data_IF_668997546364
#
_entry.id   IF_668997546364
#
_cell.length_a   1.000
_cell.length_b   1.000
_cell.length_c   1.000
_cell.angle_alpha   90.00
_cell.angle_beta   90.00
_cell.angle_gamma   90.00
#
_symmetry.space_group_name_H-M   'P 1'
#
loop_
_entity.id
_entity.type
_entity.pdbx_description
1 polymer ?
#
# COMPACT_ATOMS: atom_id res chain seq x y z
N UNK A 1 23.95 21.34 -1.16
CA UNK A 1 23.33 20.42 -1.60
C UNK A 1 22.34 19.57 -0.50
N UNK A 2 21.50 19.59 -0.48
CA UNK A 2 20.76 18.88 1.15
C UNK A 2 20.31 17.89 0.20
N UNK A 3 20.96 16.86 0.28
CA UNK A 3 20.34 15.29 -0.05
C UNK A 3 19.16 14.90 0.63
N UNK A 4 18.06 14.33 -0.49
CA UNK A 4 16.79 14.34 -0.25
C UNK A 4 17.13 12.97 0.70
N UNK A 5 16.75 13.01 1.74
CA UNK A 5 17.28 11.59 2.72
C UNK A 5 16.21 10.05 1.85
N UNK A 6 16.29 9.34 1.34
CA UNK A 6 15.34 8.17 1.18
C UNK A 6 14.89 8.22 3.05
N UNK A 7 13.63 7.90 2.88
CA UNK A 7 12.98 7.75 4.13
C UNK A 7 12.92 6.10 4.12
N UNK A 8 13.35 5.13 4.65
CA UNK A 8 13.76 3.79 4.86
C UNK A 8 13.37 3.51 6.37
N UNK A 9 12.80 2.34 6.42
CA UNK A 9 12.52 1.67 8.22
C UNK A 9 13.42 1.24 8.27
N UNK A 10 13.87 1.64 9.69
CA UNK A 10 14.83 1.45 10.58
C UNK A 10 14.75 0.62 11.78
N UNK A 11 13.53 0.67 12.32
CA UNK A 11 12.80 -0.62 13.15
C UNK A 11 11.47 -0.95 12.83
N UNK A 12 11.19 -2.39 13.94
CA UNK A 12 10.05 -2.84 13.62
C UNK A 12 9.43 -3.74 15.03
N UNK A 13 8.38 -3.17 15.69
CA UNK A 13 7.79 -3.44 16.71
C UNK A 13 6.62 -4.54 16.46
N UNK A 14 6.18 -5.58 17.23
CA UNK A 14 5.14 -6.23 17.07
C UNK A 14 4.55 -6.19 18.45
N UNK A 15 3.13 -5.59 18.23
CA UNK A 15 2.33 -5.69 19.28
C UNK A 15 1.07 -6.36 19.59
N UNK A 16 1.05 -7.28 20.87
CA UNK A 16 0.10 -8.58 20.93
C UNK A 16 -0.43 -7.43 22.09
N UNK A 17 -1.93 -7.59 22.21
CA UNK A 17 -3.27 -6.66 22.99
C UNK A 17 -4.37 -7.22 22.74
N UNK A 18 -4.87 -7.60 23.82
CA UNK A 18 -6.18 -7.99 24.41
C UNK A 18 -7.05 -7.36 23.39
N UNK A 19 -8.52 -7.98 22.58
CA UNK A 19 -9.53 -6.96 21.61
C UNK A 19 -10.01 -6.04 22.77
N UNK A 20 -10.31 -5.89 24.21
CA UNK A 20 -11.28 -5.56 24.49
C UNK A 20 -9.94 -3.55 25.25
N UNK A 21 -8.85 -3.74 25.31
CA UNK A 21 -7.94 -2.69 25.60
C UNK A 21 -7.11 -2.28 24.19
N UNK A 22 -7.28 -1.28 24.70
CA UNK A 22 -6.11 -0.11 23.63
C UNK A 22 -4.49 -0.53 23.67
N UNK A 23 -4.16 -0.78 22.20
CA UNK A 23 -3.25 -1.70 21.72
C UNK A 23 -1.84 -0.51 22.88
N UNK A 24 -0.46 -1.09 23.27
CA UNK A 24 0.36 -0.03 23.32
C UNK A 24 0.74 0.47 21.72
N UNK A 25 1.00 2.08 22.26
CA UNK A 25 1.79 3.06 21.07
C UNK A 25 3.45 3.46 21.57
N UNK A 26 4.23 3.35 20.68
CA UNK A 26 5.65 3.98 20.88
C UNK A 26 5.99 5.18 20.61
N UNK A 27 6.34 5.91 20.99
CA UNK A 27 6.65 7.20 20.74
C UNK A 27 7.99 6.97 19.39
N UNK A 28 7.59 8.18 18.22
CA UNK A 28 8.57 7.50 16.62
C UNK A 28 8.31 6.20 16.13
N UNK A 29 7.04 5.37 16.69
CA UNK A 29 6.50 4.32 15.81
C UNK A 29 5.09 4.79 14.99
N UNK A 30 4.86 4.13 13.96
CA UNK A 30 3.61 4.40 13.32
C UNK A 30 2.70 2.89 13.59
N UNK A 31 1.76 2.94 13.60
CA UNK A 31 1.07 1.52 13.40
C UNK A 31 0.86 0.95 12.13
N UNK A 32 0.77 0.06 11.63
CA UNK A 32 -0.04 -0.36 10.23
C UNK A 32 -1.13 -0.72 10.92
N UNK A 33 -2.31 -0.22 10.18
CA UNK A 33 -3.53 -0.53 10.48
C UNK A 33 -4.24 -1.76 10.54
N UNK A 34 -3.74 -2.75 10.13
CA UNK A 34 -3.97 -4.01 9.78
C UNK A 34 -3.85 -5.22 10.94
N UNK A 35 -4.84 -6.08 11.51
CA UNK A 35 -4.65 -6.59 12.39
C UNK A 35 -3.79 -7.87 11.79
N UNK A 36 -2.96 -8.25 12.45
CA UNK A 36 -1.98 -9.35 11.61
C UNK A 36 -2.87 -10.56 11.52
N UNK A 37 -3.61 -11.03 12.78
CA UNK A 37 -4.26 -11.76 12.82
C UNK A 37 -5.84 -12.11 12.43
N UNK A 38 -6.28 -10.90 11.54
CA UNK A 38 -7.79 -10.56 11.41
C UNK A 38 -9.06 -11.46 11.54
N UNK A 39 -9.82 -11.91 11.94
CA UNK A 39 -10.78 -13.13 11.89
C UNK A 39 -10.74 -14.32 12.94
N UNK A 40 -9.03 -14.33 13.42
CA UNK A 40 -8.60 -15.67 14.12
C UNK A 40 -9.90 -15.45 15.39
N UNK A 41 -10.75 -16.83 15.60
CA UNK A 41 -11.73 -16.57 16.91
C UNK A 41 -10.99 -16.25 18.11
N UNK A 42 -11.44 -15.40 18.78
CA UNK A 42 -10.92 -15.21 20.63
C UNK A 42 -9.57 -14.85 20.96
N UNK A 43 -8.77 -14.62 19.51
CA UNK A 43 -7.48 -14.40 19.31
C UNK A 43 -7.27 -12.57 20.19
N UNK A 44 -6.26 -12.51 20.58
CA UNK A 44 -5.41 -11.19 20.74
C UNK A 44 -5.06 -10.34 19.65
N UNK A 45 -5.31 -9.52 19.33
CA UNK A 45 -5.19 -8.38 18.25
C UNK A 45 -3.33 -8.07 18.00
N UNK A 46 -2.79 -8.84 16.54
CA UNK A 46 -1.06 -8.32 16.60
C UNK A 46 -0.91 -6.52 15.59
N UNK A 47 -0.30 -5.89 16.18
CA UNK A 47 -0.12 -4.60 15.39
C UNK A 47 0.77 -4.62 14.93
N UNK A 48 1.60 -4.99 13.91
CA UNK A 48 3.04 -4.05 13.69
C UNK A 48 3.18 -2.56 13.77
N UNK A 49 4.34 -1.99 14.28
CA UNK A 49 4.43 -0.65 14.17
C UNK A 49 6.15 -0.70 13.53
N UNK A 50 6.13 0.34 12.72
CA UNK A 50 7.28 0.88 12.34
C UNK A 50 7.51 2.24 12.49
N UNK A 51 9.25 2.29 12.55
CA UNK A 51 9.80 3.77 12.64
C UNK A 51 10.92 3.87 11.70
N UNK A 52 10.86 5.09 11.43
CA UNK A 52 11.86 5.77 10.29
C UNK A 52 12.67 6.51 10.94
N UNK A 53 13.84 6.22 11.18
CA UNK A 53 14.97 7.35 11.86
C UNK A 53 16.23 7.40 11.31
N UNK A 54 16.83 8.54 10.84
CA UNK A 54 17.83 8.72 9.94
C UNK A 54 19.64 8.78 10.60
N UNK A 55 19.29 8.14 12.05
CA UNK A 55 20.33 7.94 12.66
C UNK A 55 20.54 6.68 13.06
N UNK A 56 19.78 5.34 12.55
CA UNK A 56 19.54 4.48 12.57
C UNK A 56 20.22 3.71 11.44
N UNK A 57 20.32 2.28 11.09
CA UNK A 57 20.92 1.60 10.04
C UNK A 57 19.37 0.83 9.59
N UNK A 58 19.20 0.87 8.39
CA UNK A 58 18.01 0.67 8.10
C UNK A 58 17.38 -0.65 7.79
N UNK A 59 16.60 -1.51 7.50
CA UNK A 59 16.60 -2.61 7.64
C UNK A 59 16.65 -2.99 5.71
N UNK A 60 17.06 -4.31 6.02
CA UNK A 60 17.53 -4.44 4.14
C UNK A 60 16.57 -5.31 3.71
N UNK A 61 15.66 -6.77 5.04
CA UNK A 61 15.42 -7.88 4.43
C UNK A 61 14.39 -8.40 5.54
N UNK A 62 12.94 -8.57 5.13
CA UNK A 62 12.26 -9.26 5.65
C UNK A 62 12.26 -10.83 5.68
N UNK A 63 11.81 -11.72 6.48
CA UNK A 63 11.17 -13.26 6.73
C UNK A 63 9.95 -13.38 7.59
N UNK A 64 9.13 -14.14 7.21
CA UNK A 64 8.39 -14.86 8.02
C UNK A 64 8.63 -16.52 7.95
N UNK A 65 8.51 -16.66 9.10
CA UNK A 65 8.54 -18.14 9.29
C UNK A 65 7.29 -18.65 10.14
N UNK A 66 6.83 -19.76 9.31
CA UNK A 66 5.77 -20.92 10.00
C UNK A 66 6.52 -21.63 10.37
N UNK A 67 6.61 -21.96 12.01
CA UNK A 67 6.96 -22.91 12.80
C UNK A 67 8.41 -22.69 13.42
N UNK A 68 9.08 -23.51 13.54
CA UNK A 68 10.99 -23.29 13.94
C UNK A 68 11.75 -23.78 13.40
N UNK A 69 11.05 -23.75 11.84
CA UNK A 69 12.71 -24.18 11.14
C UNK A 69 12.86 -22.95 10.44
N UNK A 70 14.05 -22.52 10.67
CA UNK A 70 15.09 -21.51 10.05
C UNK A 70 15.78 -21.82 9.00
N UNK A 71 15.55 -22.92 8.43
CA UNK A 71 16.79 -23.31 7.86
C UNK A 71 16.99 -22.64 6.60
N UNK A 72 15.70 -21.95 6.14
CA UNK A 72 15.48 -21.29 5.01
C UNK A 72 15.78 -19.59 5.05
N UNK A 73 16.62 -18.92 6.41
CA UNK A 73 16.95 -18.06 6.32
C UNK A 73 18.36 -18.05 6.42
N UNK A 74 19.44 -17.75 5.76
CA UNK A 74 20.73 -17.35 5.39
C UNK A 74 21.63 -16.16 6.29
N UNK A 75 22.55 -17.57 7.53
CA UNK A 75 23.25 -16.66 8.11
C UNK A 75 22.47 -16.23 9.45
N UNK A 76 21.50 -16.86 9.67
CA UNK A 76 20.33 -16.67 11.05
C UNK A 76 21.23 -15.94 12.06
N UNK A 77 22.07 -15.92 12.35
CA UNK A 77 22.75 -15.31 13.77
C UNK A 77 23.01 -13.70 13.32
N UNK A 78 22.68 -13.16 11.83
CA UNK A 78 22.39 -11.93 11.35
C UNK A 78 20.89 -11.22 11.29
N UNK A 79 20.13 -12.29 11.67
CA UNK A 79 18.84 -11.88 11.73
C UNK A 79 18.17 -11.75 13.02
N UNK A 80 17.01 -10.29 13.11
CA UNK A 80 16.91 -10.12 14.31
C UNK A 80 15.33 -10.97 14.89
N UNK A 81 15.01 -11.70 15.38
CA UNK A 81 13.08 -12.62 15.28
C UNK A 81 12.64 -11.37 16.49
N UNK A 82 11.34 -10.92 15.92
CA UNK A 82 10.48 -10.59 16.80
C UNK A 82 9.38 -11.80 17.79
N UNK A 83 9.62 -11.53 18.80
CA UNK A 83 9.23 -11.96 19.80
C UNK A 83 7.81 -11.91 20.01
N UNK A 84 7.18 -12.24 18.83
CA UNK A 84 5.85 -12.01 18.81
C UNK A 84 4.69 -12.89 17.74
N UNK A 85 3.92 -14.24 18.28
CA UNK A 85 3.29 -14.75 17.30
C UNK A 85 2.64 -13.91 16.74
N UNK A 86 3.02 -14.01 14.88
CA UNK A 86 1.51 -12.95 14.31
C UNK A 86 0.46 -13.86 14.51
N UNK A 87 0.09 -14.98 14.68
CA UNK A 87 -1.32 -15.88 14.61
C UNK A 87 -1.40 -16.47 15.45
N UNK A 88 -0.90 -15.32 16.97
CA UNK A 88 -1.19 -15.51 18.21
C UNK A 88 -2.84 -15.97 18.52
N UNK A 89 -3.36 -17.41 19.07
CA UNK A 89 -4.79 -17.68 19.33
C UNK A 89 -4.35 -17.29 20.95
N UNK A 90 -5.85 -17.27 21.65
CA UNK A 90 -6.08 -17.52 23.10
C UNK A 90 -6.05 -18.28 24.05
N UNK A 91 -5.34 -17.85 24.96
CA UNK A 91 -4.71 -19.46 25.70
C UNK A 91 -3.90 -20.56 24.97
N UNK A 92 -3.42 -20.28 23.60
CA UNK A 92 -2.38 -20.91 23.70
C UNK A 92 -0.72 -20.13 24.04
N UNK A 93 0.09 -20.45 24.78
CA UNK A 93 1.28 -19.98 25.07
C UNK A 93 1.82 -19.50 23.15
N UNK A 94 3.03 -18.67 23.31
CA UNK A 94 4.48 -18.67 22.73
C UNK A 94 4.66 -19.75 21.87
N UNK A 95 4.04 -20.88 21.99
CA UNK A 95 5.35 -21.93 21.96
C UNK A 95 5.61 -22.17 20.73
N UNK A 96 7.47 -21.95 20.55
CA UNK A 96 7.97 -22.06 19.71
C UNK A 96 7.80 -23.48 18.92
N UNK A 97 7.33 -24.37 19.44
CA UNK A 97 7.71 -25.88 18.74
C UNK A 97 6.27 -26.10 18.36
N UNK A 98 4.76 -25.08 18.50
CA UNK A 98 3.74 -25.51 17.33
C UNK A 98 4.46 -24.96 16.19
N UNK A 99 4.16 -25.77 15.55
CA UNK A 99 4.91 -25.87 13.87
C UNK A 99 3.88 -24.72 13.31
N UNK A 100 2.84 -24.15 13.59
CA UNK A 100 2.13 -23.47 13.20
C UNK A 100 2.17 -21.56 13.22
N UNK A 101 2.99 -21.42 14.35
CA UNK A 101 3.35 -19.99 15.19
C UNK A 101 3.76 -19.50 14.42
N UNK A 102 3.90 -18.51 13.86
CA UNK A 102 4.00 -17.41 12.81
C UNK A 102 5.18 -16.34 13.05
N UNK A 103 6.26 -16.54 12.77
CA UNK A 103 7.20 -15.24 13.60
C UNK A 103 7.76 -14.41 12.48
N UNK A 104 8.22 -12.95 12.74
CA UNK A 104 8.65 -11.95 11.71
C UNK A 104 10.54 -12.12 11.82
N UNK A 105 11.17 -11.96 11.51
CA UNK A 105 12.65 -11.74 11.09
C UNK A 105 13.00 -10.41 10.54
N UNK A 106 14.00 -9.85 10.88
CA UNK A 106 14.18 -8.78 9.96
C UNK A 106 16.20 -9.09 10.36
N UNK A 107 16.42 -7.87 8.82
CA UNK A 107 18.11 -7.88 9.36
C UNK A 107 18.31 -6.66 8.73
N UNK A 108 19.50 -5.94 9.11
CA UNK A 108 20.01 -4.84 8.80
C UNK A 108 21.69 -5.12 8.24
N UNK A 109 21.57 -6.11 7.73
CA UNK A 109 23.05 -6.70 7.11
C UNK A 109 22.98 -6.80 5.83
N UNK A 110 23.71 -5.48 4.99
CA UNK A 110 24.21 -5.40 3.64
C UNK A 110 24.70 -5.81 2.76
N UNK A 111 25.32 -7.29 3.40
CA UNK A 111 25.40 -8.27 2.84
C UNK A 111 24.83 -9.14 2.35
N UNK A 112 23.63 -9.52 2.56
CA UNK A 112 22.21 -10.36 2.76
C UNK A 112 21.71 -9.18 2.06
N UNK A 113 20.68 -8.00 2.12
CA UNK A 113 20.46 -7.21 1.25
C UNK A 113 20.93 -6.22 1.20
N UNK A 114 21.44 -5.06 -0.23
CA UNK A 114 21.75 -3.98 -0.41
C UNK A 114 21.10 -3.20 -0.01
N UNK A 115 19.45 -3.03 -0.42
CA UNK A 115 18.24 -2.10 -0.62
C UNK A 115 17.86 -2.01 0.45
N UNK A 116 17.78 -1.12 1.19
CA UNK A 116 16.62 -0.53 2.49
C UNK A 116 15.53 -0.99 1.97
N UNK A 117 14.47 -1.37 3.34
CA UNK A 117 13.13 -1.44 2.80
C UNK A 117 12.63 0.11 3.62
N UNK A 118 11.86 0.57 2.37
CA UNK A 118 11.26 1.85 2.49
C UNK A 118 9.65 1.98 3.01
N UNK A 119 8.81 0.47 2.46
CA UNK A 119 7.72 0.30 2.84
C UNK A 119 6.86 -0.91 3.18
N UNK A 120 6.33 -1.35 3.87
CA UNK A 120 5.52 -2.29 4.42
C UNK A 120 3.91 -2.34 4.43
N UNK A 121 3.32 -3.18 4.14
CA UNK A 121 1.68 -3.40 3.86
C UNK A 121 1.52 -4.30 3.85
N UNK A 122 0.20 -4.65 4.13
CA UNK A 122 -0.10 -6.23 4.58
C UNK A 122 -2.06 -5.98 3.86
N UNK A 123 -2.61 -6.92 3.15
CA UNK A 123 -3.16 -7.18 2.56
C UNK A 123 -4.17 -8.34 3.12
N UNK A 124 -5.49 -8.67 2.92
CA UNK A 124 -6.42 -9.12 3.12
C UNK A 124 -7.17 -10.21 2.03
N UNK A 125 -6.89 -11.48 1.67
CA UNK A 125 -7.14 -12.17 0.48
C UNK A 125 -6.26 -13.32 0.27
N UNK A 126 -7.07 -14.04 -0.56
CA UNK A 126 -6.27 -14.96 -0.87
C UNK A 126 -4.97 -15.05 -2.27
N UNK A 127 -5.10 -13.59 -2.43
CA UNK A 127 -4.75 -13.28 -3.87
C UNK A 127 -4.75 -11.57 -4.08
N UNK A 128 -4.15 -11.04 -3.20
CA UNK A 128 -3.96 -9.31 -3.00
C UNK A 128 -2.88 -9.06 -3.97
N UNK A 129 -3.83 -8.18 -5.17
CA UNK A 129 -3.00 -7.55 -6.35
C UNK A 129 -2.18 -5.84 -5.46
N UNK A 130 -1.27 -5.73 -5.19
CA UNK A 130 -0.30 -4.48 -4.92
C UNK A 130 0.20 -4.20 -6.16
N UNK A 131 0.68 -2.98 -5.66
CA UNK A 131 1.65 -2.43 -7.16
C UNK A 131 3.01 -3.30 -7.44
N UNK A 132 3.76 -3.45 -8.42
CA UNK A 132 4.74 -4.32 -8.98
C UNK A 132 6.35 -4.07 -7.95
N UNK A 133 6.41 -2.76 -7.44
CA UNK A 133 7.12 -2.40 -6.79
C UNK A 133 7.50 -3.12 -4.86
N UNK A 134 6.36 -4.04 -4.95
CA UNK A 134 5.82 -4.50 -3.83
C UNK A 134 6.43 -6.10 -3.52
N UNK A 135 7.49 -6.37 -3.13
CA UNK A 135 7.84 -8.08 -3.03
C UNK A 135 6.69 -8.37 -1.82
N UNK A 136 5.97 -9.65 -2.45
CA UNK A 136 4.84 -10.46 -1.23
C UNK A 136 6.27 -11.49 -0.41
N UNK A 137 5.93 -11.23 0.57
CA UNK A 137 6.25 -12.12 1.66
C UNK A 137 5.58 -13.62 1.01
N UNK A 138 5.88 -14.85 1.11
CA UNK A 138 5.31 -16.05 0.38
C UNK A 138 4.49 -16.66 1.72
N UNK A 139 4.35 -16.00 2.76
CA UNK A 139 3.47 -16.66 3.98
C UNK A 139 2.09 -16.13 4.40
N UNK A 140 0.93 -17.24 4.50
CA UNK A 140 -0.30 -16.37 4.60
C UNK A 140 -0.34 -16.43 5.84
N UNK A 141 -0.67 -14.86 6.89
CA UNK A 141 -0.26 -14.54 8.46
C UNK A 141 -1.44 -15.63 9.00
N UNK A 142 -2.33 -15.91 8.72
CA UNK A 142 -3.46 -16.73 9.46
C UNK A 142 -3.39 -18.02 9.03
N UNK A 143 -2.34 -18.70 8.29
CA UNK A 143 -2.49 -20.16 7.86
C UNK A 143 -2.92 -20.79 8.85
N UNK A 144 -3.52 -22.11 8.78
CA UNK A 144 -3.93 -22.93 10.06
C UNK A 144 -4.63 -22.94 11.33
N UNK A 145 -4.45 -21.72 11.22
CA UNK A 145 -5.56 -20.83 12.16
C UNK A 145 -7.37 -20.36 11.87
N UNK A 146 -7.59 -20.25 10.84
CA UNK A 146 -8.93 -20.13 10.88
C UNK A 146 -9.50 -18.43 10.26
N UNK A 147 -8.20 -17.59 10.53
CA UNK A 147 -8.74 -16.45 10.12
C UNK A 147 -8.62 -15.97 8.36
N UNK A 148 -8.79 -14.40 8.25
CA UNK A 148 -8.51 -14.18 6.98
C UNK A 148 -7.08 -14.56 6.48
N UNK A 149 -7.04 -14.59 5.19
CA UNK A 149 -5.58 -15.05 4.33
C UNK A 149 -4.97 -13.54 4.63
N UNK A 150 -4.25 -13.34 4.77
CA UNK A 150 -3.38 -11.98 5.10
C UNK A 150 -1.83 -12.13 4.24
N UNK A 151 -1.55 -11.24 3.96
CA UNK A 151 -0.49 -11.56 2.91
C UNK A 151 0.67 -9.81 3.33
N UNK A 152 2.00 -10.16 4.00
CA UNK A 152 2.73 -9.13 3.67
C UNK A 152 3.74 -9.12 2.85
N UNK A 153 3.82 -7.55 1.74
CA UNK A 153 4.56 -6.97 1.16
C UNK A 153 4.97 -6.02 1.74
N UNK A 154 6.82 -5.94 1.14
CA UNK A 154 7.81 -4.63 1.53
C UNK A 154 8.07 -4.23 -0.49
N UNK A 155 8.78 -2.95 -0.17
CA UNK A 155 9.18 -2.36 -1.10
C UNK A 155 10.56 -1.69 -0.72
N UNK A 156 12.01 -2.00 -1.48
CA UNK A 156 12.71 -1.47 -1.25
C UNK A 156 13.36 -0.46 -2.67
N UNK A 157 12.61 -0.48 -3.02
CA UNK A 157 12.93 0.42 -4.01
C UNK A 157 12.64 2.07 -2.83
N UNK A 158 13.81 2.86 -3.84
CA UNK A 158 14.21 3.57 -2.63
C UNK A 158 12.87 4.97 -2.65
N UNK A 159 13.28 6.43 -2.25
CA UNK A 159 11.94 7.40 -2.61
C UNK A 159 12.92 7.83 -3.92
N UNK A 160 11.16 7.55 -5.10
CA UNK A 160 11.40 7.77 -6.23
C UNK A 160 11.49 9.18 -6.86
N UNK A 161 11.18 10.28 -5.24
CA UNK A 161 10.39 11.66 -5.33
C UNK A 161 9.38 11.64 -5.75
N UNK A 162 8.94 13.23 -5.45
CA UNK A 162 7.20 12.99 -6.13
C UNK A 162 7.12 12.61 -7.54
N UNK A 163 5.48 12.93 -7.32
CA UNK A 163 5.11 12.94 -8.49
C UNK A 163 4.59 14.65 -9.27
N UNK A 164 5.27 14.76 -10.32
CA UNK A 164 5.29 16.07 -10.87
C UNK A 164 3.90 16.13 -11.83
N UNK A 165 3.31 14.90 -12.45
CA UNK A 165 2.08 15.39 -13.52
C UNK A 165 1.73 13.97 -13.45
N UNK A 166 0.09 13.95 -13.76
CA UNK A 166 -0.63 12.89 -13.46
C UNK A 166 -1.39 12.90 -15.35
N UNK A 167 -1.75 11.94 -15.84
CA UNK A 167 -2.62 11.73 -16.87
C UNK A 167 -3.39 10.59 -16.78
N UNK A 168 -4.35 10.22 -17.65
CA UNK A 168 -4.13 9.33 -18.17
C UNK A 168 -4.60 8.74 -19.52
N UNK A 169 -5.16 7.42 -20.13
CA UNK A 169 -5.22 7.11 -21.37
C UNK A 169 -6.42 5.70 -21.94
N UNK A 170 -6.95 6.34 -22.32
CA UNK A 170 -7.96 4.87 -22.69
C UNK A 170 -7.47 4.38 -24.11
N UNK A 171 -7.28 2.61 -23.91
CA UNK A 171 -6.78 1.75 -24.63
C UNK A 171 -8.10 0.49 -25.04
N UNK A 172 -7.33 0.46 -26.21
CA UNK A 172 -8.11 -0.78 -26.49
C UNK A 172 -7.43 -2.49 -25.86
N UNK A 173 -6.33 -1.99 -25.27
CA UNK A 173 -5.55 -3.43 -25.15
C UNK A 173 -4.60 -3.20 -23.54
N UNK A 174 -4.57 -4.29 -23.33
CA UNK A 174 -3.91 -4.28 -21.66
C UNK A 174 -2.38 -3.61 -21.75
N UNK A 175 -1.78 -3.60 -23.29
CA UNK A 175 -0.46 -3.42 -23.14
C UNK A 175 -0.59 -2.04 -23.25
N UNK A 176 -0.89 -1.06 -22.65
CA UNK A 176 -0.88 0.73 -22.52
C UNK A 176 0.23 1.23 -21.97
N UNK A 177 0.57 2.05 -22.73
CA UNK A 177 1.96 2.83 -22.24
C UNK A 177 1.96 4.24 -23.09
N UNK A 178 2.89 5.31 -22.09
CA UNK A 178 3.28 5.94 -22.75
C UNK A 178 4.58 6.52 -22.69
N UNK A 179 5.10 6.95 -23.41
CA UNK A 179 6.53 6.59 -23.44
C UNK A 179 7.17 7.59 -22.39
N UNK A 180 8.06 7.81 -21.53
CA UNK A 180 8.57 8.51 -20.28
C UNK A 180 7.51 8.42 -19.39
N UNK A 181 6.31 8.04 -19.11
CA UNK A 181 5.52 7.93 -18.07
C UNK A 181 5.64 6.19 -17.41
N UNK A 182 5.47 6.65 -15.93
CA UNK A 182 5.24 5.36 -15.35
C UNK A 182 3.08 5.70 -15.19
N UNK A 183 3.06 3.52 -15.26
CA UNK A 183 1.46 3.70 -15.29
C UNK A 183 1.28 3.15 -14.02
N UNK A 184 0.18 3.27 -13.61
CA UNK A 184 -0.50 2.88 -12.26
C UNK A 184 -1.48 1.21 -13.07
N UNK A 185 -0.42 -0.08 -12.29
CA UNK A 185 -0.89 -1.16 -13.22
C UNK A 185 -2.59 -1.33 -13.18
N UNK A 186 -3.74 -1.06 -12.63
CA UNK A 186 -5.10 -1.56 -12.61
C UNK A 186 -5.81 -0.70 -13.58
N UNK A 187 -6.51 -1.26 -14.05
CA UNK A 187 -7.06 -0.58 -15.18
C UNK A 187 -8.63 -0.19 -14.58
N UNK A 188 -8.41 1.10 -14.71
CA UNK A 188 -10.16 1.69 -13.81
C UNK A 188 -11.83 1.12 -14.21
N UNK A 189 -11.46 0.41 -15.19
CA UNK A 189 -12.96 0.01 -15.85
C UNK A 189 -12.78 -1.26 -16.13
N UNK A 190 -11.98 -1.94 -15.15
CA UNK A 190 -12.01 -4.01 -15.15
C UNK A 190 -13.33 -4.10 -14.71
N UNK A 191 -13.73 -5.19 -15.70
CA UNK A 191 -15.13 -5.82 -15.25
C UNK A 191 -16.10 -5.42 -16.11
N UNK A 192 -16.00 -4.15 -17.12
CA UNK A 192 -17.08 -3.64 -17.56
C UNK A 192 -17.06 -4.30 -18.78
N UNK A 193 -17.91 -4.55 -19.61
CA UNK A 193 -18.84 -5.73 -20.62
C UNK A 193 -18.46 -4.53 -21.65
N UNK A 194 -18.56 -3.59 -21.85
CA UNK A 194 -18.32 -2.34 -23.01
C UNK A 194 -17.88 -1.20 -23.05
N UNK A 195 -16.25 -0.79 -23.41
CA UNK A 195 -15.47 0.19 -22.88
C UNK A 195 -14.23 -0.01 -23.22
N UNK A 196 -13.51 1.35 -23.37
CA UNK A 196 -12.00 1.17 -23.45
C UNK A 196 -11.72 0.66 -21.52
N UNK A 197 -10.49 0.37 -21.40
CA UNK A 197 -9.50 0.11 -20.37
C UNK A 197 -8.84 1.14 -19.84
N UNK A 198 -9.27 2.07 -19.06
CA UNK A 198 -8.50 3.22 -18.80
C UNK A 198 -6.87 3.23 -17.46
N UNK A 199 -6.35 3.62 -17.87
CA UNK A 199 -5.14 3.95 -16.91
C UNK A 199 -4.81 5.19 -16.56
N UNK A 200 -3.91 5.02 -15.63
CA UNK A 200 -3.61 6.07 -15.12
C UNK A 200 -2.11 6.28 -15.07
N UNK A 201 -1.29 7.68 -15.43
CA UNK A 201 0.06 7.66 -15.48
C UNK A 201 0.39 8.41 -14.97
N UNK A 202 1.84 8.41 -14.25
CA UNK A 202 2.63 10.09 -13.53
C UNK A 202 4.08 10.02 -14.34
N UNK A 203 4.51 10.82 -13.70
CA UNK A 203 5.81 11.59 -14.04
C UNK A 203 6.48 12.05 -12.82
N UNK A 204 8.07 11.85 -12.63
CA UNK A 204 8.62 12.50 -11.93
C UNK A 204 10.13 13.29 -12.20
N UNK A 205 9.76 14.16 -12.53
CA UNK A 205 10.93 15.35 -13.19
C UNK A 205 11.41 16.47 -12.08
N UNK A 206 12.60 16.07 -11.54
CA UNK A 206 13.32 16.94 -10.56
C UNK A 206 13.46 18.42 -10.54
N UNK A 207 13.14 18.90 -12.18
CA UNK A 207 13.20 20.12 -12.50
C UNK A 207 11.64 21.08 -11.81
N UNK A 208 10.46 20.02 -11.90
CA UNK A 208 8.96 20.52 -11.74
C UNK A 208 8.66 20.13 -10.42
N UNK A 209 7.77 21.51 -10.21
CA UNK A 209 7.02 21.24 -8.90
C UNK A 209 5.56 20.10 -8.88
N UNK A 210 5.96 19.54 -7.59
CA UNK A 210 5.19 18.37 -6.90
C UNK A 210 3.63 18.48 -7.17
N UNK A 211 3.18 17.50 -7.19
CA UNK A 211 1.81 17.20 -7.15
C UNK A 211 1.09 17.66 -6.12
N UNK A 212 0.75 18.52 -5.32
CA UNK A 212 0.32 18.43 -4.00
C UNK A 212 -0.91 17.88 -3.35
N UNK A 213 -2.32 18.22 -4.69
CA UNK A 213 -3.55 17.87 -3.95
C UNK A 213 -4.05 17.07 -5.80
N UNK A 214 -4.77 15.89 -4.77
CA UNK A 214 -5.80 15.37 -6.01
C UNK A 214 -7.11 15.31 -5.60
N UNK A 215 -7.80 15.79 -6.37
CA UNK A 215 -9.04 15.96 -6.68
C UNK A 215 -10.07 15.28 -7.65
N UNK A 216 -10.85 14.35 -7.09
CA UNK A 216 -11.91 13.73 -8.84
C UNK A 216 -12.99 14.17 -8.64
N UNK A 217 -13.41 15.07 -9.76
CA UNK A 217 -14.69 15.92 -10.02
C UNK A 217 -16.28 14.89 -11.16
N UNK A 218 -17.20 15.16 -10.77
CA UNK A 218 -18.29 14.68 -11.32
C UNK A 218 -18.90 15.53 -12.15
N UNK A 219 -19.37 14.84 -13.26
CA UNK A 219 -20.76 15.78 -13.91
C UNK A 219 -19.76 16.83 -14.03
N UNK A 220 -20.67 18.02 -13.88
CA UNK A 220 -20.61 19.29 -13.76
C UNK A 220 -20.39 19.97 -12.50
N UNK A 221 -19.75 19.46 -11.68
CA UNK A 221 -19.32 19.78 -10.34
C UNK A 221 -18.40 20.97 -10.35
N UNK A 222 -17.93 21.94 -9.49
CA UNK A 222 -17.48 23.31 -9.73
C UNK A 222 -15.91 22.85 -9.66
N UNK A 223 -15.35 23.01 -10.62
CA UNK A 223 -13.89 23.00 -10.89
C UNK A 223 -13.33 23.72 -9.74
N UNK A 224 -12.13 23.22 -9.07
CA UNK A 224 -11.45 23.77 -8.21
C UNK A 224 -10.47 24.99 -8.81
N UNK A 225 -10.08 26.30 -8.65
CA UNK A 225 -9.50 27.04 -9.17
C UNK A 225 -7.54 26.64 -8.76
N UNK A 226 -6.80 26.90 -10.02
CA UNK A 226 -5.41 25.97 -9.79
C UNK A 226 -5.72 24.77 -9.79
N UNK A 227 -6.22 24.41 -10.45
CA UNK A 227 -5.65 22.78 -10.63
C UNK A 227 -5.71 22.47 -11.94
N UNK A 228 -5.24 21.51 -12.29
CA UNK A 228 -5.00 20.93 -13.74
C UNK A 228 -5.97 19.77 -14.04
N UNK A 229 -6.66 19.90 -14.96
CA UNK A 229 -7.54 18.90 -15.16
C UNK A 229 -7.04 17.28 -16.54
N UNK A 230 -7.27 16.61 -15.85
CA UNK A 230 -6.46 15.32 -16.45
C UNK A 230 -7.81 15.19 -17.64
N UNK A 231 -7.68 15.65 -18.89
CA UNK A 231 -8.54 15.66 -20.10
C UNK A 231 -8.76 14.03 -20.59
N UNK A 232 -9.17 13.05 -19.93
CA UNK A 232 -9.98 11.57 -19.96
C UNK A 232 -11.11 11.55 -19.34
N UNK A 233 -12.19 10.94 -19.77
CA UNK A 233 -13.57 10.70 -18.63
C UNK A 233 -12.57 9.17 -18.53
N UNK A 234 -12.29 9.21 -16.50
CA UNK A 234 -11.46 7.69 -16.04
C UNK A 234 -12.94 7.05 -16.20
N UNK A 235 -14.11 7.09 -16.51
CA UNK A 235 -15.38 6.28 -16.77
C UNK A 235 -15.45 6.15 -17.64
N UNK A 236 -15.08 5.98 -18.66
CA UNK A 236 -15.18 5.92 -20.45
C UNK A 236 -15.77 4.35 -20.70
N UNK A 237 -17.06 3.48 -19.73
CA UNK A 237 -17.86 2.94 -19.94
C UNK A 237 -19.35 3.13 -19.60
N UNK A 238 -19.57 3.04 -21.11
CA UNK A 238 -20.99 2.61 -21.73
C UNK A 238 -21.99 3.80 -21.16
N UNK A 239 -23.00 4.00 -22.05
CA UNK A 239 -24.18 5.14 -22.67
C UNK A 239 -24.73 5.75 -21.29
N UNK A 240 -24.36 5.56 -20.30
CA UNK A 240 -24.76 5.60 -18.90
C UNK A 240 -24.20 5.50 -17.52
N UNK A 241 -23.29 7.38 -17.60
CA UNK A 241 -22.08 6.80 -16.54
C UNK A 241 -22.17 7.84 -15.95
N UNK A 242 -21.45 8.75 -14.51
CA UNK A 242 -20.97 9.70 -14.61
C UNK A 242 -19.50 10.28 -14.85
N UNK A 243 -19.50 11.48 -15.88
CA UNK A 243 -18.19 11.86 -16.04
C UNK A 243 -17.54 12.24 -14.76
N UNK A 244 -16.41 11.40 -15.15
CA UNK A 244 -15.19 11.49 -13.83
C UNK A 244 -13.87 12.11 -14.53
N UNK A 245 -13.59 13.20 -13.77
CA UNK A 245 -11.97 13.34 -14.24
C UNK A 245 -11.52 13.47 -13.11
N UNK A 246 -9.84 13.28 -13.14
CA UNK A 246 -8.82 13.98 -12.10
C UNK A 246 -8.49 15.38 -12.73
N UNK A 247 -8.64 16.16 -11.26
CA UNK A 247 -7.50 17.22 -11.21
C UNK A 247 -6.69 16.75 -10.25
N UNK A 248 -5.53 17.65 -10.38
CA UNK A 248 -4.48 18.21 -9.50
C UNK A 248 -3.71 19.40 -9.57
N UNK A 249 -3.68 19.58 -8.39
CA UNK A 249 -2.68 20.77 -8.08
C UNK A 249 -1.06 20.79 -7.91
N UNK A 250 -0.56 21.44 -8.83
CA UNK A 250 1.04 21.18 -8.32
C UNK A 250 1.65 22.78 -7.87
N UNK A 251 2.74 22.55 -6.62
CA UNK A 251 3.07 23.83 -5.39
C UNK A 251 4.38 23.50 -5.28
N UNK A 252 5.64 24.41 -5.58
CA UNK A 252 6.28 24.01 -4.79
C UNK A 252 6.59 23.85 -3.03
N UNK A 253 5.93 22.89 -2.63
CA UNK A 253 5.56 22.48 -1.32
C UNK A 253 6.11 21.00 -1.30
N UNK A 254 7.24 20.78 -0.73
CA UNK A 254 7.41 19.56 -0.24
C UNK A 254 6.79 18.41 0.67
N UNK A 255 5.98 18.79 1.46
CA UNK A 255 5.49 18.51 2.65
C UNK A 255 4.21 17.76 2.11
N UNK A 256 3.17 18.26 0.99
CA UNK A 256 2.20 17.65 0.58
C UNK A 256 2.09 16.79 -0.80
N UNK A 257 3.52 16.85 -0.81
CA UNK A 257 4.16 15.97 -2.29
C UNK A 257 3.46 14.83 -2.47
N UNK A 258 2.89 14.56 -3.41
CA UNK A 258 2.04 13.17 -3.71
C UNK A 258 3.11 12.57 -4.17
N UNK A 259 3.54 11.41 -3.73
CA UNK A 259 4.76 10.34 -4.47
C UNK A 259 4.18 9.06 -4.98
N UNK A 260 2.67 8.82 -4.96
CA UNK A 260 2.60 7.65 -5.70
C UNK A 260 0.86 7.58 -5.61
N UNK A 261 0.51 6.94 -6.67
CA UNK A 261 -0.97 6.45 -7.11
C UNK A 261 -1.08 4.83 -6.82
N UNK A 262 -2.52 4.74 -6.80
CA UNK A 262 -3.12 3.45 -6.61
C UNK A 262 -4.02 3.27 -6.68
N UNK A 263 -4.66 1.82 -7.41
CA UNK A 263 -6.33 1.47 -7.81
C UNK A 263 -6.72 0.46 -6.91
N UNK A 264 -7.87 0.81 -6.44
CA UNK A 264 -8.37 -0.71 -5.64
C UNK A 264 -9.80 -0.86 -5.72
N UNK A 265 -10.05 -2.40 -5.91
CA UNK A 265 -11.62 -2.57 -6.42
C UNK A 265 -11.67 -3.09 -4.68
N UNK A 266 -13.28 -2.88 -4.95
CA UNK A 266 -13.88 -4.09 -3.77
C UNK A 266 -15.08 -2.73 -3.16
N UNK A 267 -15.39 -3.73 -2.38
CA UNK A 267 -16.93 -2.52 -1.50
C UNK A 267 -15.82 -2.21 -0.13
N UNK A 268 -15.06 -2.88 0.62
CA UNK A 268 -14.08 -2.90 0.91
C UNK A 268 -12.86 -2.58 1.06
N UNK A 269 -12.63 -1.78 0.16
CA UNK A 269 -10.86 -2.22 -0.22
C UNK A 269 -9.86 -1.25 0.57
N UNK A 270 -9.22 -2.28 1.40
CA UNK A 270 -8.14 -1.94 2.04
C UNK A 270 -7.15 -1.03 1.46
N UNK A 271 -7.47 0.23 1.93
CA UNK A 271 -6.56 1.52 2.01
C UNK A 271 -5.38 0.88 2.27
N UNK A 272 -4.39 0.88 1.49
CA UNK A 272 -2.92 0.83 2.22
C UNK A 272 -2.30 1.59 3.46
N UNK A 273 -1.84 1.59 4.02
CA UNK A 273 -0.99 2.47 5.35
C UNK A 273 0.04 3.80 4.27
N UNK A 274 -1.09 4.54 5.00
CA UNK A 274 -0.39 6.13 4.70
C UNK A 274 -0.49 6.50 3.14
N UNK A 275 -1.63 5.65 2.76
CA UNK A 275 -2.24 6.20 1.43
C UNK A 275 -3.43 6.71 2.11
N UNK A 276 -3.99 8.23 1.33
CA UNK A 276 -5.40 8.96 1.40
C UNK A 276 -6.58 8.14 0.09
N UNK A 277 -7.27 7.86 0.29
CA UNK A 277 -8.72 7.64 -0.30
C UNK A 277 -9.37 8.97 -1.09
N UNK A 278 -9.61 8.68 -2.50
CA UNK A 278 -10.68 9.68 -2.64
C UNK A 278 -11.73 8.95 -2.40
N UNK A 279 -12.77 9.45 -2.30
CA UNK A 279 -14.18 9.36 -1.62
C UNK A 279 -14.83 8.98 -2.91
N UNK A 280 -14.34 8.78 -4.52
CA UNK A 280 -15.33 8.72 -5.23
C UNK A 280 -15.06 7.44 -6.05
N UNK A 281 -16.73 6.49 -6.15
CA UNK A 281 -16.05 4.88 -6.95
C UNK A 281 -16.45 5.75 -8.29
N UNK A 282 -15.03 5.04 -8.65
CA UNK A 282 -13.94 5.88 -10.32
C UNK A 282 -15.27 4.87 -11.54
N UNK A 283 -15.92 3.95 -11.06
CA UNK A 283 -17.07 3.52 -12.44
C UNK A 283 -18.42 3.77 -11.86
N UNK A 284 -18.60 5.01 -11.24
CA UNK A 284 -20.08 5.10 -10.93
C UNK A 284 -20.96 5.45 -11.80
N UNK A 285 -22.03 5.32 -11.54
CA UNK A 285 -23.62 5.38 -12.74
C UNK A 285 -24.13 6.35 -11.62
N UNK A 286 -24.28 6.62 -10.47
CA UNK A 286 -25.39 7.77 -9.98
C UNK A 286 -24.60 8.42 -8.92
N UNK A 287 -24.23 9.98 -9.06
CA UNK A 287 -23.29 10.92 -8.82
C UNK A 287 -22.12 10.36 -7.46
N UNK A 288 -21.18 9.45 -8.19
CA UNK A 288 -20.21 8.91 -7.55
C UNK A 288 -20.55 7.24 -6.33
N UNK A 289 -21.88 7.33 -6.80
CA UNK A 289 -22.34 5.97 -5.92
C UNK A 289 -23.01 5.42 -6.45
N UNK A 290 -22.48 3.99 -5.96
CA UNK A 290 -22.86 2.51 -7.03
C UNK A 290 -22.20 2.49 -8.58
N UNK A 291 -22.35 1.75 -9.01
CA UNK A 291 -21.32 1.65 -10.16
C UNK A 291 -21.62 0.33 -11.27
N UNK A 292 -21.30 -0.08 -12.56
CA UNK A 292 -21.34 -1.12 -13.09
C UNK A 292 -20.20 -1.90 -12.97
N UNK A 293 -20.30 -3.00 -11.92
CA UNK A 293 -19.06 -3.82 -11.39
C UNK A 293 -18.81 -3.58 -9.83
N UNK A 294 -17.13 -4.08 -9.72
CA UNK A 294 -17.30 -4.10 -8.24
C UNK A 294 -16.38 -2.51 -7.91
N UNK A 295 -16.44 -2.15 -6.89
CA UNK A 295 -16.44 -0.25 -6.62
C UNK A 295 -14.69 -0.35 -6.94
N UNK A 296 -14.37 0.86 -7.85
CA UNK A 296 -13.63 1.33 -8.02
C UNK A 296 -12.36 2.57 -7.01
N UNK A 297 -11.41 2.51 -6.85
CA UNK A 297 -11.05 4.03 -5.35
C UNK A 297 -9.85 4.18 -6.11
N UNK A 298 -9.51 5.71 -6.08
CA UNK A 298 -8.38 6.28 -6.36
C UNK A 298 -7.64 6.19 -4.67
N UNK A 299 -6.49 5.71 -4.60
CA UNK A 299 -5.53 6.41 -3.64
C UNK A 299 -4.55 6.96 -3.98
N UNK A 300 -3.82 8.04 -3.10
CA UNK A 300 -2.54 8.28 -3.32
C UNK A 300 -1.75 8.97 -2.01
N UNK A 301 -0.43 8.38 -2.19
CA UNK A 301 0.30 8.58 -0.90
C UNK A 301 1.53 9.86 -0.76
N UNK A 302 0.82 10.70 0.08
CA UNK A 302 1.85 11.74 0.55
C UNK A 302 3.24 11.35 0.89
N UNK A 303 4.20 12.15 0.70
CA UNK A 303 5.53 11.60 1.39
C UNK A 303 5.53 11.75 2.55
N UNK A 304 5.98 11.39 3.63
CA UNK A 304 6.22 10.82 4.85
C UNK A 304 7.72 12.15 5.63
N UNK A 305 7.69 12.87 6.34
CA UNK A 305 8.06 13.34 6.99
C UNK A 305 8.88 12.15 7.65
#
# INVERSE_FOLDING_TARGET
TTTIANAYITDIKLVSCEAKYACPSYSGYRKIPVDLNLGVKEAKSVFMHIKEDKKEDPITELKVIQGSNTSTIPEISKWTKLNVNLNEMNGQSSDETNDKSIWLYFTKDTKISQNPITSIIVKEGSSPTVSAEYKRVPVDLNNDVGGYHLFMFYSQEGDKGPITAITAKECFTANCYIDGWERVEKDLNKGVVFGMSVYLFFKREKSQDPVTDIVVILNDQTTPEGYTKVDVNLNSVTLRGDFIHLWYKTEKNAVDAVHDLAVEFGQVPITPFGWDKINVNLNSANNGKDGFGEPTYLYFKKGHQ
#
